data_IF_052698306314
#
_entry.id   IF_052698306314
#
_cell.length_a   1.000
_cell.length_b   1.000
_cell.length_c   1.000
_cell.angle_alpha   90.00
_cell.angle_beta   90.00
_cell.angle_gamma   90.00
#
_symmetry.space_group_name_H-M   'P 1'
#
loop_
_entity.id
_entity.type
_entity.pdbx_description
1 polymer ?
#
# COMPACT_ATOMS: atom_id res chain seq x y z
N UNK A 1 -13.00 -7.57 8.42
CA UNK A 1 -11.53 -7.49 9.11
C UNK A 1 -11.84 -7.04 10.80
N UNK A 2 -10.65 -7.79 11.50
CA UNK A 2 -10.66 -7.66 12.96
C UNK A 2 -9.99 -6.03 12.99
N UNK A 3 -10.15 -5.61 13.60
CA UNK A 3 -9.18 -4.20 14.01
C UNK A 3 -8.20 -4.10 15.43
N UNK A 4 -7.51 -4.14 15.80
CA UNK A 4 -6.48 -3.74 16.52
C UNK A 4 -5.46 -2.20 17.11
N UNK A 5 -4.92 -2.50 18.27
CA UNK A 5 -4.75 -1.10 18.52
C UNK A 5 -2.68 -1.16 18.07
N UNK A 6 -2.50 -0.12 17.38
CA UNK A 6 -1.19 -0.13 17.31
C UNK A 6 -0.24 0.20 18.29
N UNK A 7 0.05 -1.08 19.37
CA UNK A 7 0.90 -0.74 20.73
C UNK A 7 0.35 0.75 21.40
N UNK A 8 1.11 1.65 21.43
CA UNK A 8 0.32 2.65 22.48
C UNK A 8 0.21 4.23 21.62
N UNK A 9 0.01 4.17 20.71
CA UNK A 9 -0.42 5.36 19.64
C UNK A 9 -1.25 5.49 19.68
N UNK A 10 -2.71 4.97 20.13
CA UNK A 10 -3.78 5.18 20.09
C UNK A 10 -4.75 4.89 18.54
N UNK A 11 -3.96 4.45 17.64
CA UNK A 11 -3.82 4.35 16.55
C UNK A 11 -5.29 2.63 16.60
N UNK A 12 -6.09 2.78 15.63
CA UNK A 12 -6.73 1.40 15.42
C UNK A 12 -6.58 0.97 13.73
N UNK A 13 -6.01 -0.19 13.75
CA UNK A 13 -5.45 -1.03 12.87
C UNK A 13 -6.03 -1.88 12.52
N UNK A 14 -6.48 -2.54 10.87
CA UNK A 14 -6.73 -3.98 10.82
C UNK A 14 -5.47 -4.63 11.16
N UNK A 15 -6.14 -6.06 11.44
CA UNK A 15 -5.27 -6.96 11.61
C UNK A 15 -4.23 -7.86 10.46
N UNK A 16 -4.28 -7.27 9.23
CA UNK A 16 -4.08 -7.22 8.28
C UNK A 16 -3.54 -6.41 7.76
N UNK A 17 -2.26 -5.94 7.48
CA UNK A 17 -1.88 -4.90 7.01
C UNK A 17 -1.21 -5.00 5.06
N UNK A 18 -1.28 -4.08 4.30
CA UNK A 18 -1.38 -4.08 3.01
C UNK A 18 0.39 -3.87 2.65
N UNK A 19 1.09 -4.80 2.17
CA UNK A 19 2.07 -4.76 1.74
C UNK A 19 2.35 -4.35 -0.01
N UNK A 20 2.98 -3.05 0.17
CA UNK A 20 3.21 -2.43 -1.70
C UNK A 20 4.32 -2.85 -2.13
N UNK A 21 5.50 -3.39 -1.36
CA UNK A 21 6.87 -3.63 -2.40
C UNK A 21 6.89 -4.22 -4.04
N UNK A 22 5.72 -4.80 -4.05
CA UNK A 22 5.78 -5.54 -5.65
C UNK A 22 5.18 -4.23 -6.64
N UNK A 23 4.59 -3.02 -6.21
CA UNK A 23 3.72 -2.51 -7.27
C UNK A 23 5.05 -1.33 -8.07
N UNK A 24 4.66 -1.35 -9.56
CA UNK A 24 5.63 -0.95 -10.22
C UNK A 24 6.46 -1.36 -10.66
N UNK A 25 6.47 -2.71 -10.58
CA UNK A 25 7.86 -3.88 -10.93
C UNK A 25 6.86 -5.15 -11.25
N UNK A 26 6.66 -5.74 -10.32
CA UNK A 26 6.02 -7.19 -10.65
C UNK A 26 4.57 -7.18 -10.70
N UNK A 27 4.25 -6.39 -10.08
CA UNK A 27 2.42 -6.02 -10.53
C UNK A 27 2.72 -4.27 -11.06
N UNK A 28 2.37 -4.09 -12.18
CA UNK A 28 1.61 -2.88 -12.91
C UNK A 28 0.56 -1.76 -12.05
N UNK A 29 0.56 -0.94 -12.62
CA UNK A 29 -0.18 0.42 -11.74
C UNK A 29 -1.88 -0.30 -12.05
N UNK A 30 -2.46 -0.87 -13.09
CA UNK A 30 -3.70 -1.26 -12.74
C UNK A 30 -3.83 -2.32 -12.13
N UNK A 31 -3.16 -3.37 -11.84
CA UNK A 31 -2.94 -4.20 -10.81
C UNK A 31 -3.36 -3.83 -9.09
N UNK A 32 -2.14 -3.32 -9.43
CA UNK A 32 -1.83 -2.52 -8.17
C UNK A 32 -2.92 -1.64 -7.13
N UNK A 33 -3.61 -0.92 -8.28
CA UNK A 33 -5.11 -0.30 -7.72
C UNK A 33 -5.85 -1.30 -7.21
N UNK A 34 -6.11 -2.35 -8.31
CA UNK A 34 -7.35 -3.70 -7.95
C UNK A 34 -6.86 -4.17 -6.67
N UNK A 35 -5.30 -4.46 -6.24
CA UNK A 35 -4.98 -5.12 -5.04
C UNK A 35 -5.23 -4.01 -4.05
N UNK A 36 -5.28 -2.73 -3.78
CA UNK A 36 -5.53 -1.64 -2.94
C UNK A 36 -7.01 -1.53 -2.81
N UNK A 37 -7.98 -1.86 -4.32
CA UNK A 37 -9.50 -2.03 -4.11
C UNK A 37 -9.65 -2.69 -2.90
N UNK A 38 -9.12 -3.72 -3.77
CA UNK A 38 -10.07 -5.33 -3.08
C UNK A 38 -9.63 -5.40 -1.54
N UNK A 39 -8.31 -4.54 -1.04
CA UNK A 39 -7.87 -4.80 0.32
C UNK A 39 -8.51 -3.38 1.23
N UNK A 40 -9.28 -2.57 0.48
CA UNK A 40 -10.17 -1.25 1.25
C UNK A 40 -11.87 -2.33 1.49
N UNK A 41 -12.41 -2.72 0.21
CA UNK A 41 -13.69 -3.35 0.06
C UNK A 41 -13.53 -4.52 1.31
N UNK A 42 -12.33 -5.10 1.56
CA UNK A 42 -12.30 -6.12 2.38
C UNK A 42 -12.14 -5.57 4.74
N UNK A 43 -11.69 -4.26 4.41
CA UNK A 43 -11.81 -3.67 5.56
C UNK A 43 -10.20 -3.31 5.87
N UNK A 44 -9.17 -3.42 5.22
CA UNK A 44 -8.00 -3.34 5.47
C UNK A 44 -7.94 -1.95 5.63
N UNK A 45 -7.70 -1.34 6.50
CA UNK A 45 -6.98 0.54 6.95
C UNK A 45 -5.59 0.68 7.36
N UNK A 46 -4.93 -0.48 7.10
CA UNK A 46 -3.51 0.09 7.15
C UNK A 46 -2.77 -0.81 6.08
N UNK A 47 -1.72 -0.21 5.60
CA UNK A 47 -0.53 -0.40 4.26
C UNK A 47 0.76 0.71 4.55
N UNK A 48 1.84 -0.88 4.12
CA UNK A 48 3.25 -0.65 4.09
C UNK A 48 3.47 -0.32 2.85
N UNK A 49 4.63 0.96 3.01
CA UNK A 49 5.36 1.67 1.63
C UNK A 49 6.77 1.97 2.09
N UNK A 50 7.60 2.59 1.25
CA UNK A 50 8.67 2.72 1.38
C UNK A 50 9.31 3.30 0.03
N UNK A 51 10.28 4.33 0.26
CA UNK A 51 10.79 5.39 -0.82
C UNK A 51 12.03 4.19 -1.50
N UNK A 52 12.53 3.19 -1.15
CA UNK A 52 13.23 2.35 -1.80
C UNK A 52 12.64 1.09 -2.79
N UNK A 53 10.97 1.21 -2.33
CA UNK A 53 10.44 0.49 -3.42
C UNK A 53 10.02 0.95 -4.90
N UNK A 54 10.07 -0.26 -5.69
CA UNK A 54 9.55 -1.86 -5.41
C UNK A 54 11.01 -2.29 -5.28
N UNK A 55 10.62 -3.83 -5.02
CA UNK A 55 11.35 -4.80 -3.72
C UNK A 55 11.98 -5.23 -5.61
N UNK A 56 13.11 -5.60 -6.18
CA UNK A 56 14.15 -5.63 -7.62
C UNK A 56 13.91 -4.78 -8.12
N UNK A 57 13.95 -3.43 -8.21
CA UNK A 57 13.93 -2.05 -9.13
C UNK A 57 15.22 -1.75 -8.55
N UNK A 58 15.67 -1.14 -9.49
CA UNK A 58 16.96 0.05 -9.75
C UNK A 58 16.62 1.81 -9.64
N UNK A 59 17.32 2.09 -9.52
CA UNK A 59 17.43 3.36 -9.26
C UNK A 59 16.38 4.50 -10.25
N UNK A 60 16.11 3.49 -11.44
CA UNK A 60 15.11 4.58 -12.32
C UNK A 60 13.94 4.27 -11.73
N UNK A 61 13.66 2.83 -10.97
CA UNK A 61 12.31 2.82 -10.22
C UNK A 61 12.11 2.88 -8.54
N UNK A 62 12.97 3.48 -8.27
CA UNK A 62 12.89 3.97 -7.16
C UNK A 62 11.72 4.81 -6.43
N UNK A 63 11.21 4.76 -5.66
CA UNK A 63 10.16 5.78 -4.75
C UNK A 63 8.71 5.54 -5.79
N UNK A 64 8.96 4.55 -7.42
CA UNK A 64 7.54 4.49 -7.81
C UNK A 64 6.45 3.78 -6.97
N UNK A 65 6.65 2.99 -5.98
CA UNK A 65 5.55 2.38 -5.31
C UNK A 65 4.53 3.62 -5.00
N UNK A 66 5.31 4.37 -4.19
CA UNK A 66 4.79 5.48 -3.36
C UNK A 66 4.06 6.41 -4.31
N UNK A 67 4.60 6.98 -5.46
CA UNK A 67 3.90 7.18 -6.36
C UNK A 67 2.68 6.72 -6.98
N UNK A 68 2.53 5.12 -7.29
CA UNK A 68 1.59 4.65 -7.53
C UNK A 68 0.66 4.69 -6.57
N UNK A 69 0.82 4.37 -5.06
CA UNK A 69 -0.18 4.54 -3.96
C UNK A 69 -0.81 6.09 -3.89
N UNK A 70 0.35 7.04 -4.01
CA UNK A 70 -0.07 8.48 -4.43
C UNK A 70 -1.34 9.13 -5.43
N UNK A 71 -1.27 8.39 -6.47
CA UNK A 71 -2.11 8.31 -7.50
C UNK A 71 -3.41 7.84 -7.00
N UNK A 72 -3.27 6.13 -6.34
CA UNK A 72 -4.92 5.88 -5.95
C UNK A 72 -5.50 6.53 -5.19
N UNK A 73 -4.52 6.86 -3.80
CA UNK A 73 -5.49 7.80 -2.96
C UNK A 73 -6.16 9.18 -3.73
N UNK A 74 -5.78 9.29 -4.65
CA UNK A 74 -6.26 11.02 -5.02
C UNK A 74 -7.39 10.60 -5.43
N UNK A 75 -8.25 11.66 -4.43
CA UNK A 75 -9.74 11.86 -4.92
C UNK A 75 -10.47 10.93 -3.90
N UNK A 76 -9.91 10.56 -2.47
CA UNK A 76 -10.20 9.19 -1.86
C UNK A 76 -10.49 9.45 -0.57
N UNK A 77 -10.11 10.65 -0.20
CA UNK A 77 -9.84 11.60 1.03
C UNK A 77 -10.99 11.75 1.82
#
# INVERSE_FOLDING_TARGET
MKIKRMGRTGLKVSEICLGTMTFGQQCDEPTSFAIMDAAVEHGVNFADTADGYPMGGDLQTVGRTETIVGKWLKGRR
#
